data_IF_361073597825
#
_entry.id   IF_361073597825
#
_cell.length_a   1.000
_cell.length_b   1.000
_cell.length_c   1.000
_cell.angle_alpha   90.00
_cell.angle_beta   90.00
_cell.angle_gamma   90.00
#
_symmetry.space_group_name_H-M   'P 1'
#
loop_
_entity.id
_entity.type
_entity.pdbx_description
1 polymer ?
#
# COMPACT_ATOMS: atom_id res chain seq x y z
N UNK A 1 39.25 -27.91 -22.09
CA UNK A 1 39.87 -26.99 -21.76
C UNK A 1 39.11 -25.48 -22.71
N UNK A 2 38.73 -24.98 -22.12
CA UNK A 2 38.75 -23.23 -22.09
C UNK A 2 38.31 -22.33 -21.06
N UNK A 3 38.34 -21.54 -20.49
CA UNK A 3 37.58 -20.72 -19.20
C UNK A 3 37.45 -19.40 -20.39
N UNK A 4 36.26 -18.83 -19.67
CA UNK A 4 35.91 -17.63 -19.75
C UNK A 4 34.44 -17.58 -18.94
N UNK A 5 34.79 -17.18 -17.87
CA UNK A 5 34.73 -15.52 -17.06
C UNK A 5 33.74 -14.86 -17.77
N UNK A 6 32.48 -14.45 -17.30
CA UNK A 6 31.82 -13.17 -17.33
C UNK A 6 31.43 -13.22 -15.72
N UNK A 7 31.53 -11.89 -15.17
CA UNK A 7 31.33 -10.65 -15.31
C UNK A 7 30.42 -9.75 -14.49
N UNK A 8 30.67 -9.91 -13.73
CA UNK A 8 29.66 -8.54 -12.40
C UNK A 8 29.95 -6.96 -12.56
N UNK A 9 28.42 -6.50 -13.03
CA UNK A 9 28.59 -5.67 -13.05
C UNK A 9 29.13 -4.85 -11.14
N UNK A 10 30.32 -4.49 -11.67
CA UNK A 10 30.14 -3.47 -9.93
C UNK A 10 29.37 -2.09 -9.96
N UNK A 11 28.52 -2.33 -9.20
CA UNK A 11 27.86 -0.78 -8.86
C UNK A 11 29.03 0.26 -8.55
N UNK A 12 28.98 0.86 -9.39
CA UNK A 12 30.44 2.03 -9.20
C UNK A 12 29.22 3.14 -8.44
N UNK A 13 29.51 3.78 -6.97
CA UNK A 13 29.07 4.76 -6.73
C UNK A 13 29.94 5.98 -6.83
N UNK A 14 29.03 6.64 -7.60
CA UNK A 14 29.68 7.32 -7.87
C UNK A 14 29.62 8.63 -6.87
N UNK A 15 31.26 8.74 -6.28
CA UNK A 15 31.43 10.03 -6.08
C UNK A 15 31.30 11.79 -6.31
N UNK A 16 30.16 12.74 -5.88
CA UNK A 16 30.22 13.31 -6.07
C UNK A 16 30.65 14.50 -5.23
N UNK A 17 32.07 14.97 -6.15
CA UNK A 17 33.35 16.17 -5.61
C UNK A 17 32.51 17.52 -5.82
N UNK A 18 32.16 17.73 -4.17
CA UNK A 18 31.73 19.07 -4.66
C UNK A 18 33.52 19.65 -4.10
N UNK A 19 33.13 20.58 -4.83
CA UNK A 19 34.39 21.86 -4.71
C UNK A 19 33.93 22.61 -4.29
N UNK A 20 34.22 22.79 -2.61
CA UNK A 20 34.40 23.82 -2.37
C UNK A 20 35.20 25.27 -2.74
N UNK A 21 34.61 25.99 -3.19
CA UNK A 21 35.45 27.50 -3.58
C UNK A 21 35.51 28.10 -2.36
N UNK A 22 36.44 28.78 -1.64
CA UNK A 22 36.90 29.02 -0.65
C UNK A 22 37.20 30.94 -1.42
N UNK A 23 36.40 31.67 -1.09
CA UNK A 23 36.02 32.74 -1.27
C UNK A 23 37.04 33.64 -0.27
N UNK A 24 38.29 33.93 -0.66
CA UNK A 24 38.98 35.43 0.63
C UNK A 24 38.86 36.49 -0.55
N UNK A 25 37.88 37.40 0.44
CA UNK A 25 38.24 38.95 0.15
C UNK A 25 39.49 39.08 -0.03
N UNK A 26 39.60 39.97 -0.83
CA UNK A 26 41.29 40.41 -0.90
C UNK A 26 40.41 42.08 -0.70
N UNK A 27 40.94 42.52 0.81
CA UNK A 27 41.09 43.79 0.87
C UNK A 27 43.00 44.43 0.50
N UNK A 28 42.62 45.47 -0.48
CA UNK A 28 43.86 45.89 -0.78
C UNK A 28 44.33 46.99 0.18
N UNK A 29 45.46 46.82 0.89
CA UNK A 29 46.07 48.07 1.90
C UNK A 29 47.10 48.47 0.93
N UNK A 30 47.96 49.42 0.80
CA UNK A 30 49.38 49.72 0.33
C UNK A 30 50.37 49.63 1.87
N UNK A 31 51.51 49.18 1.45
CA UNK A 31 52.66 48.74 2.52
C UNK A 31 53.50 49.88 3.30
N UNK A 32 53.29 50.38 4.41
CA UNK A 32 54.61 50.74 5.43
C UNK A 32 55.63 49.65 5.42
N UNK A 33 56.88 49.88 5.21
CA UNK A 33 58.20 49.16 4.91
C UNK A 33 58.29 49.43 6.72
N UNK A 34 58.25 48.62 7.53
CA UNK A 34 58.76 48.71 8.96
C UNK A 34 58.15 47.94 10.49
N UNK A 35 58.62 46.70 10.02
CA UNK A 35 58.53 45.28 10.77
C UNK A 35 58.51 44.45 10.03
N UNK A 36 59.57 43.49 10.54
CA UNK A 36 59.85 42.20 10.25
C UNK A 36 58.82 41.16 11.12
N UNK A 37 58.14 40.50 10.11
CA UNK A 37 57.36 38.80 10.60
C UNK A 37 56.18 38.86 10.35
N UNK A 38 55.62 38.41 9.64
CA UNK A 38 54.04 38.27 9.61
C UNK A 38 53.91 37.22 7.94
N UNK A 39 54.62 37.44 7.35
CA UNK A 39 54.50 36.44 6.27
C UNK A 39 54.94 34.68 6.88
N UNK A 40 53.92 33.82 6.59
CA UNK A 40 54.25 32.13 6.89
C UNK A 40 54.95 31.89 5.87
N UNK A 41 55.68 31.13 6.91
CA UNK A 41 56.79 30.54 6.04
C UNK A 41 56.30 29.01 5.08
N UNK A 42 57.13 28.95 3.89
CA UNK A 42 56.58 27.73 3.19
C UNK A 42 56.30 26.46 4.15
N UNK A 43 56.80 25.88 4.92
CA UNK A 43 56.97 25.01 6.25
C UNK A 43 55.21 25.13 6.48
N UNK A 44 54.96 26.61 7.37
CA UNK A 44 53.58 27.03 7.93
C UNK A 44 52.52 26.35 6.71
N UNK A 45 52.76 26.82 5.13
CA UNK A 45 51.94 26.88 4.51
C UNK A 45 51.50 25.23 3.76
N UNK A 46 52.66 24.52 4.05
CA UNK A 46 52.64 23.42 3.42
C UNK A 46 51.96 22.21 4.69
N UNK A 47 52.34 22.53 5.97
CA UNK A 47 51.27 22.58 6.98
C UNK A 47 49.81 22.68 7.45
N UNK A 48 49.46 23.61 6.54
CA UNK A 48 47.92 24.62 6.81
C UNK A 48 47.27 23.64 5.78
N UNK A 49 47.87 22.91 4.20
CA UNK A 49 47.29 22.43 3.54
C UNK A 49 47.05 21.30 3.86
N UNK A 50 47.97 20.37 4.44
CA UNK A 50 48.16 19.02 4.82
C UNK A 50 47.08 19.07 5.96
N UNK A 51 46.69 19.71 7.13
CA UNK A 51 46.14 20.28 8.04
C UNK A 51 45.01 20.07 7.14
N UNK A 52 44.38 21.14 5.98
CA UNK A 52 43.44 20.96 5.72
C UNK A 52 42.48 19.63 5.00
N UNK A 53 43.30 18.91 4.48
CA UNK A 53 43.49 17.93 3.13
C UNK A 53 42.77 16.77 4.76
N UNK A 54 43.52 16.73 5.68
CA UNK A 54 42.84 15.64 6.84
C UNK A 54 41.91 15.95 7.21
N UNK A 55 41.24 17.51 7.54
CA UNK A 55 40.06 17.83 8.02
C UNK A 55 39.06 17.14 7.20
N UNK A 56 39.08 17.59 5.69
CA UNK A 56 37.95 17.30 5.04
C UNK A 56 38.01 15.52 4.48
N UNK A 57 39.22 14.15 4.69
CA UNK A 57 39.02 13.49 5.22
C UNK A 57 38.33 12.97 6.17
N UNK A 58 38.24 13.71 7.41
CA UNK A 58 37.58 13.57 8.46
C UNK A 58 35.83 13.61 8.33
N UNK A 59 35.83 15.45 7.71
CA UNK A 59 34.19 15.39 7.38
C UNK A 59 34.05 14.39 6.28
N UNK A 60 34.37 13.90 5.44
CA UNK A 60 33.75 12.85 4.19
C UNK A 60 33.58 11.59 5.53
N UNK A 61 34.56 11.17 6.08
CA UNK A 61 33.72 10.24 7.16
C UNK A 61 32.74 10.06 8.09
N UNK A 62 32.90 10.79 8.85
CA UNK A 62 31.79 11.46 9.10
C UNK A 62 29.94 11.26 8.56
N UNK A 63 30.48 11.97 7.43
CA UNK A 63 29.13 11.72 6.41
C UNK A 63 28.65 10.43 6.63
N UNK A 64 29.71 9.42 5.73
CA UNK A 64 29.71 8.23 5.62
C UNK A 64 29.13 7.50 6.86
N UNK A 65 29.59 7.56 8.37
CA UNK A 65 28.52 7.52 9.17
C UNK A 65 27.05 7.48 8.99
N UNK A 66 27.26 9.06 9.29
CA UNK A 66 25.71 9.21 8.90
C UNK A 66 24.60 8.73 7.93
N UNK A 67 25.40 8.35 6.85
CA UNK A 67 24.57 7.23 6.03
C UNK A 67 24.64 6.19 6.18
N UNK A 68 25.47 5.46 7.07
CA UNK A 68 25.06 3.87 7.17
C UNK A 68 24.72 4.17 8.55
N UNK A 69 23.97 4.95 9.58
CA UNK A 69 23.84 4.98 10.29
C UNK A 69 22.21 5.58 10.02
N UNK A 70 21.52 6.20 8.81
CA UNK A 70 20.42 6.55 8.18
C UNK A 70 19.74 5.10 7.43
N UNK A 71 21.06 4.15 7.27
CA UNK A 71 20.81 2.86 6.09
C UNK A 71 20.52 1.58 7.41
N UNK A 72 20.85 1.50 8.41
CA UNK A 72 20.05 0.67 9.67
C UNK A 72 19.14 1.13 10.18
N UNK A 73 18.77 2.31 10.24
CA UNK A 73 17.09 3.22 10.76
C UNK A 73 16.61 2.55 9.28
N UNK A 74 16.01 2.56 8.42
CA UNK A 74 16.11 2.10 7.31
C UNK A 74 15.84 0.52 7.12
N UNK A 75 16.79 -0.52 7.23
CA UNK A 75 16.47 -1.63 7.82
C UNK A 75 15.64 -2.03 8.68
N UNK A 76 15.67 -1.68 9.98
CA UNK A 76 15.10 -2.02 10.51
C UNK A 76 13.48 -1.79 10.80
N UNK A 77 13.21 -0.42 9.89
CA UNK A 77 12.34 0.56 9.29
C UNK A 77 11.21 -0.80 8.35
N UNK A 78 12.53 -1.71 7.60
CA UNK A 78 11.34 -3.19 6.69
C UNK A 78 11.21 -3.65 7.34
N UNK A 79 11.99 -4.54 8.50
CA UNK A 79 12.00 -5.61 9.39
C UNK A 79 10.67 -5.35 9.79
N UNK A 80 10.12 -4.22 10.58
CA UNK A 80 9.02 -3.85 11.89
C UNK A 80 7.79 -3.57 10.26
N UNK A 81 7.93 -3.02 9.41
CA UNK A 81 7.13 -3.10 8.40
C UNK A 81 6.18 -4.62 7.90
N UNK A 82 7.42 -5.59 7.45
CA UNK A 82 7.10 -6.78 7.24
C UNK A 82 6.40 -7.85 8.07
N UNK A 83 7.17 -7.52 9.73
CA UNK A 83 6.23 -7.80 10.83
C UNK A 83 5.07 -7.46 11.22
N UNK A 84 4.67 -6.63 10.77
CA UNK A 84 3.77 -5.79 11.38
C UNK A 84 2.50 -6.10 9.85
N UNK A 85 2.99 -6.45 8.70
CA UNK A 85 2.25 -7.04 7.93
C UNK A 85 1.62 -8.46 7.48
N UNK A 86 2.59 -8.78 8.20
CA UNK A 86 2.30 -10.63 8.32
C UNK A 86 1.72 -10.73 9.87
N UNK A 87 1.67 -9.46 10.59
CA UNK A 87 0.13 -9.57 11.37
C UNK A 87 -1.16 -9.25 10.39
N UNK A 88 -0.84 -8.52 10.10
CA UNK A 88 -2.09 -8.12 9.37
C UNK A 88 -2.59 -8.99 7.97
N UNK A 89 -1.84 -9.92 7.85
CA UNK A 89 -2.07 -10.96 6.60
C UNK A 89 -2.82 -12.57 7.75
N UNK A 90 -2.41 -12.41 8.66
CA UNK A 90 -2.83 -13.54 9.65
C UNK A 90 -3.99 -13.22 10.13
N UNK A 91 -4.28 -12.00 10.55
CA UNK A 91 -6.02 -11.12 10.88
C UNK A 91 -6.90 -11.29 9.75
N UNK A 92 -6.64 -11.05 8.70
CA UNK A 92 -7.34 -10.78 7.70
C UNK A 92 -7.69 -12.26 7.33
N UNK A 93 -6.76 -13.38 7.41
CA UNK A 93 -7.22 -15.14 7.56
C UNK A 93 -7.99 -15.29 8.17
N UNK A 94 -7.99 -14.75 9.61
CA UNK A 94 -8.68 -15.47 10.71
C UNK A 94 -10.17 -14.90 10.34
N UNK A 95 -10.53 -13.81 9.53
CA UNK A 95 -11.39 -12.77 9.99
C UNK A 95 -12.53 -13.53 8.86
N UNK A 96 -11.99 -13.82 7.48
CA UNK A 96 -12.27 -14.88 6.62
C UNK A 96 -12.67 -16.08 6.87
N UNK A 97 -12.19 -17.03 7.59
CA UNK A 97 -11.98 -18.43 8.51
C UNK A 97 -13.45 -18.36 9.58
N UNK A 98 -13.58 -17.22 10.16
CA UNK A 98 -14.87 -16.65 11.13
C UNK A 98 -15.28 -16.89 10.32
N UNK A 99 -15.54 -15.64 8.90
CA UNK A 99 -16.92 -16.12 8.33
C UNK A 99 -17.12 -17.16 7.72
N UNK A 100 -16.51 -18.04 7.25
CA UNK A 100 -16.68 -19.10 6.52
C UNK A 100 -16.99 -20.01 7.73
N UNK A 101 -16.81 -20.09 9.10
CA UNK A 101 -17.32 -20.82 10.17
C UNK A 101 -18.85 -20.56 10.05
N UNK A 102 -18.86 -19.00 10.55
CA UNK A 102 -20.65 -18.77 10.73
C UNK A 102 -21.28 -19.03 9.33
N UNK A 103 -20.72 -19.06 8.23
CA UNK A 103 -21.51 -19.49 7.26
C UNK A 103 -22.28 -21.28 7.21
N UNK A 104 -20.72 -22.16 7.86
CA UNK A 104 -20.59 -23.20 8.16
C UNK A 104 -22.05 -23.74 9.12
N UNK A 105 -21.82 -23.13 10.07
CA UNK A 105 -23.25 -23.01 11.12
C UNK A 105 -24.46 -22.34 10.44
N UNK A 106 -24.58 -21.83 9.98
CA UNK A 106 -25.64 -21.56 9.11
C UNK A 106 -26.56 -22.86 7.99
N UNK A 107 -25.38 -23.47 7.74
CA UNK A 107 -25.55 -24.24 7.14
C UNK A 107 -25.83 -25.66 7.47
N UNK A 108 -25.22 -25.93 8.65
CA UNK A 108 -25.51 -26.98 9.55
C UNK A 108 -26.89 -26.65 10.37
N UNK A 109 -27.49 -25.95 10.51
CA UNK A 109 -28.48 -25.25 11.19
C UNK A 109 -29.47 -25.53 10.02
N UNK A 110 -29.28 -24.96 9.13
CA UNK A 110 -30.21 -25.29 8.06
C UNK A 110 -30.79 -26.82 7.75
N UNK A 111 -29.50 -27.56 7.88
CA UNK A 111 -30.13 -29.24 7.35
C UNK A 111 -30.29 -30.27 8.83
N UNK A 112 -30.26 -29.38 10.00
CA UNK A 112 -30.72 -30.14 11.31
C UNK A 112 -31.88 -29.50 11.07
N UNK A 113 -32.85 -28.27 11.26
CA UNK A 113 -34.13 -27.78 10.51
C UNK A 113 -34.82 -28.60 9.54
N UNK A 114 -33.85 -29.33 8.43
CA UNK A 114 -34.43 -29.75 7.50
C UNK A 114 -35.12 -32.03 7.99
N UNK A 115 -34.01 -32.10 9.04
CA UNK A 115 -33.31 -32.98 9.53
C UNK A 115 -34.81 -33.70 10.36
N UNK A 116 -34.72 -32.65 11.41
CA UNK A 116 -36.14 -32.55 12.23
C UNK A 116 -37.28 -32.27 11.48
N UNK A 117 -37.81 -32.26 10.04
CA UNK A 117 -38.96 -31.96 9.76
C UNK A 117 -38.96 -33.59 8.86
N UNK A 118 -37.99 -34.13 8.26
CA UNK A 118 -38.26 -35.49 7.86
C UNK A 118 -38.66 -36.53 9.04
N UNK A 119 -37.70 -36.01 10.09
CA UNK A 119 -38.01 -37.37 11.16
C UNK A 119 -39.27 -37.35 11.66
N UNK A 120 -40.00 -36.15 11.92
CA UNK A 120 -41.42 -36.24 12.08
C UNK A 120 -41.92 -37.19 11.04
N UNK A 121 -41.80 -36.84 9.76
CA UNK A 121 -43.10 -37.70 8.49
C UNK A 121 -42.28 -39.00 8.61
N UNK A 122 -41.09 -39.48 8.97
CA UNK A 122 -40.95 -40.84 8.69
C UNK A 122 -41.01 -41.46 10.27
N UNK A 123 -41.22 -40.93 11.58
CA UNK A 123 -41.77 -41.00 12.25
C UNK A 123 -43.35 -41.36 12.38
N UNK A 124 -44.02 -40.42 11.46
CA UNK A 124 -45.59 -40.70 11.88
C UNK A 124 -45.92 -41.63 10.49
N UNK A 125 -45.39 -41.80 9.34
CA UNK A 125 -45.09 -43.19 8.52
C UNK A 125 -45.30 -44.73 9.08
N UNK A 126 -44.13 -44.76 10.26
CA UNK A 126 -43.64 -45.78 10.86
C UNK A 126 -44.94 -46.04 11.81
N UNK A 127 -45.54 -45.14 12.52
CA UNK A 127 -46.82 -45.51 13.38
C UNK A 127 -48.09 -45.49 12.93
N UNK A 128 -48.32 -44.80 11.53
CA UNK A 128 -49.56 -45.12 10.63
C UNK A 128 -49.51 -46.75 10.31
N UNK A 129 -47.97 -47.61 9.80
CA UNK A 129 -47.73 -48.74 9.05
C UNK A 129 -48.02 -49.74 9.93
N UNK A 130 -47.77 -49.10 11.25
CA UNK A 130 -48.00 -50.09 12.50
C UNK A 130 -49.33 -50.32 12.93
N UNK A 131 -50.35 -49.78 13.15
CA UNK A 131 -51.45 -49.26 13.31
C UNK A 131 -51.95 -49.22 12.60
N UNK A 132 -52.29 -49.01 10.94
CA UNK A 132 -53.54 -49.67 10.42
C UNK A 132 -53.27 -51.35 9.83
N UNK A 133 -51.88 -51.88 10.31
CA UNK A 133 -51.48 -52.95 9.25
C UNK A 133 -52.35 -53.54 7.96
N UNK A 134 -51.69 -52.74 7.03
CA UNK A 134 -52.27 -52.20 5.75
C UNK A 134 -52.51 -53.52 5.13
N UNK A 135 -51.79 -54.31 4.78
CA UNK A 135 -51.72 -55.84 4.45
C UNK A 135 -52.67 -56.68 5.12
N UNK A 136 -52.78 -56.64 6.41
CA UNK A 136 -54.38 -56.95 6.95
C UNK A 136 -55.86 -56.04 6.53
N UNK A 137 -55.61 -54.74 6.42
CA UNK A 137 -56.27 -54.10 5.62
C UNK A 137 -57.22 -54.31 4.23
N UNK A 138 -55.83 -54.30 3.55
CA UNK A 138 -55.79 -54.65 2.26
C UNK A 138 -56.38 -56.20 1.88
N UNK A 139 -56.09 -57.23 2.70
CA UNK A 139 -56.34 -58.53 2.69
C UNK A 139 -57.99 -58.73 2.93
N UNK A 140 -58.16 -57.97 4.27
CA UNK A 140 -59.89 -57.41 4.49
C UNK A 140 -60.47 -56.96 3.35
N UNK A 141 -60.07 -55.84 2.75
CA UNK A 141 -60.44 -55.57 2.09
C UNK A 141 -60.97 -56.45 0.39
N UNK A 142 -60.06 -57.23 -0.05
CA UNK A 142 -60.05 -58.26 -1.24
C UNK A 142 -61.02 -59.13 -0.83
N UNK A 143 -61.15 -59.20 0.37
CA UNK A 143 -62.20 -60.53 0.49
C UNK A 143 -63.49 -60.00 1.11
N UNK A 144 -64.17 -58.62 0.81
CA UNK A 144 -65.35 -58.40 0.48
C UNK A 144 -65.85 -57.51 -0.43
N UNK A 145 -64.84 -57.54 -1.67
CA UNK A 145 -65.46 -56.86 -2.78
C UNK A 145 -65.21 -57.87 -3.91
N UNK A 146 -65.93 -58.06 -5.04
CA UNK A 146 -66.17 -59.37 -5.64
C UNK A 146 -65.98 -57.66 -7.10
N UNK A 147 -64.55 -58.32 -7.78
CA UNK A 147 -64.58 -57.44 -8.77
C UNK A 147 -63.32 -56.78 -9.50
N UNK A 148 -63.05 -57.41 -10.55
CA UNK A 148 -61.26 -56.83 -11.46
C UNK A 148 -61.04 -55.72 -11.29
N UNK A 149 -62.04 -54.71 -11.24
CA UNK A 149 -61.89 -53.25 -11.43
C UNK A 149 -61.05 -52.76 -9.86
N UNK A 150 -61.73 -53.32 -8.66
CA UNK A 150 -61.29 -53.05 -7.21
C UNK A 150 -60.10 -53.39 -6.76
N UNK A 151 -59.86 -54.73 -7.39
CA UNK A 151 -58.59 -55.59 -7.04
C UNK A 151 -57.44 -54.39 -8.08
N UNK A 152 -57.63 -54.06 -8.95
CA UNK A 152 -56.61 -53.19 -9.76
C UNK A 152 -56.26 -51.53 -8.94
N UNK A 153 -57.40 -51.24 -8.61
CA UNK A 153 -57.32 -49.90 -7.64
C UNK A 153 -56.74 -49.96 -6.39
N UNK A 154 -57.01 -51.29 -5.53
CA UNK A 154 -56.28 -51.90 -4.21
C UNK A 154 -54.56 -52.25 -5.12
N UNK A 155 -54.37 -52.71 -6.06
CA UNK A 155 -53.03 -52.71 -6.04
C UNK A 155 -52.12 -51.60 -6.15
N UNK A 156 -52.94 -50.78 -6.93
CA UNK A 156 -52.30 -49.51 -7.01
C UNK A 156 -51.92 -48.41 -6.23
N UNK A 157 -52.91 -48.90 -5.17
CA UNK A 157 -52.90 -47.67 -3.55
C UNK A 157 -51.94 -48.04 -3.12
N UNK A 158 -51.80 -49.70 -3.10
CA UNK A 158 -50.87 -50.44 -2.89
C UNK A 158 -49.41 -50.54 -2.85
N UNK A 159 -49.21 -49.96 -4.20
CA UNK A 159 -47.93 -49.69 -4.72
C UNK A 159 -47.50 -48.13 -4.62
N UNK A 160 -48.52 -46.90 -4.68
CA UNK A 160 -48.45 -45.64 -4.07
C UNK A 160 -47.77 -45.60 -3.04
N UNK A 161 -48.35 -46.44 -2.06
CA UNK A 161 -48.01 -46.77 -0.43
C UNK A 161 -46.67 -46.94 -0.72
N UNK A 162 -45.98 -48.28 -1.11
CA UNK A 162 -44.79 -48.83 -0.59
C UNK A 162 -43.61 -47.88 -1.41
N UNK A 163 -44.19 -47.06 -2.29
CA UNK A 163 -43.22 -45.97 -3.46
C UNK A 163 -43.04 -44.72 -1.97
N UNK A 164 -44.51 -44.61 -1.29
CA UNK A 164 -44.21 -43.46 -0.51
C UNK A 164 -43.66 -43.78 0.95
N UNK A 165 -43.11 -45.20 1.37
CA UNK A 165 -42.86 -45.60 2.32
C UNK A 165 -40.90 -45.39 1.93
N UNK A 166 -40.88 -45.92 0.78
CA UNK A 166 -39.37 -45.83 0.56
C UNK A 166 -38.52 -44.48 0.07
N UNK A 167 -39.69 -43.55 -0.83
CA UNK A 167 -39.11 -42.18 -0.82
C UNK A 167 -39.04 -41.06 0.45
N UNK A 168 -40.11 -41.94 1.97
CA UNK A 168 -39.85 -41.29 2.88
C UNK A 168 -38.37 -41.00 3.39
N UNK A 169 -38.49 -42.51 3.47
CA UNK A 169 -37.26 -43.00 4.10
C UNK A 169 -36.18 -42.77 3.69
N UNK A 170 -35.59 -43.20 2.18
CA UNK A 170 -34.75 -42.08 1.76
C UNK A 170 -34.34 -40.60 1.84
N UNK A 171 -35.38 -39.84 2.25
CA UNK A 171 -35.74 -38.39 2.39
C UNK A 171 -35.15 -37.95 3.87
N UNK A 172 -35.45 -39.26 4.54
CA UNK A 172 -34.74 -39.04 5.87
C UNK A 172 -33.62 -39.02 5.89
N UNK A 173 -33.25 -40.62 5.36
CA UNK A 173 -31.67 -41.05 5.33
C UNK A 173 -30.51 -39.73 4.78
N UNK A 174 -31.41 -39.02 3.45
CA UNK A 174 -30.33 -38.01 2.91
C UNK A 174 -30.22 -36.75 3.56
N UNK A 175 -31.47 -36.45 4.37
CA UNK A 175 -31.57 -35.56 5.73
C UNK A 175 -30.47 -35.71 6.39
N UNK A 176 -30.82 -36.77 6.97
CA UNK A 176 -29.74 -36.99 8.46
C UNK A 176 -27.94 -37.23 7.73
N UNK A 177 -27.98 -37.52 6.64
CA UNK A 177 -26.46 -37.91 5.96
C UNK A 177 -26.00 -36.15 5.67
N UNK A 178 -26.68 -35.11 5.25
CA UNK A 178 -26.72 -33.56 5.03
C UNK A 178 -26.44 -33.33 5.66
N UNK A 179 -27.12 -33.48 7.09
CA UNK A 179 -27.19 -32.58 8.84
C UNK A 179 -25.64 -33.33 9.20
N UNK A 180 -25.18 -34.41 9.25
CA UNK A 180 -23.94 -34.53 9.69
C UNK A 180 -22.86 -34.27 9.33
N UNK A 181 -23.40 -34.15 7.90
CA UNK A 181 -21.86 -33.36 7.09
C UNK A 181 -21.76 -32.20 6.92
N UNK A 182 -22.71 -31.60 7.49
CA UNK A 182 -23.08 -29.82 7.79
C UNK A 182 -22.20 -29.78 8.71
N UNK A 183 -22.72 -30.16 9.99
CA UNK A 183 -22.11 -30.54 11.16
C UNK A 183 -20.94 -30.46 11.16
N UNK A 184 -20.13 -31.59 10.44
CA UNK A 184 -18.63 -32.15 10.29
C UNK A 184 -17.68 -30.94 10.10
N UNK A 185 -18.28 -30.18 8.79
CA UNK A 185 -17.84 -29.08 8.02
C UNK A 185 -17.94 -27.34 8.79
N UNK A 186 -19.14 -27.43 9.72
CA UNK A 186 -18.88 -26.51 10.83
C UNK A 186 -17.53 -26.90 11.80
N UNK A 187 -17.26 -28.13 12.04
CA UNK A 187 -16.24 -28.54 13.21
C UNK A 187 -14.92 -27.84 12.57
N UNK A 188 -15.15 -28.48 11.53
CA UNK A 188 -13.57 -28.13 10.80
C UNK A 188 -13.35 -26.70 10.33
N UNK A 189 -14.16 -26.35 10.42
CA UNK A 189 -14.11 -24.70 10.14
C UNK A 189 -14.09 -23.75 11.10
N UNK A 190 -14.46 -24.37 12.27
CA UNK A 190 -14.09 -23.72 13.52
C UNK A 190 -12.58 -24.32 13.87
N UNK A 191 -12.10 -25.21 13.65
CA UNK A 191 -11.10 -25.70 13.73
C UNK A 191 -9.76 -25.07 13.15
N UNK A 192 -10.27 -24.54 11.96
CA UNK A 192 -9.22 -23.88 10.77
C UNK A 192 -9.51 -22.26 11.49
N UNK A 193 -10.51 -21.75 11.90
CA UNK A 193 -10.42 -20.24 12.57
C UNK A 193 -9.39 -20.92 13.75
N UNK A 194 -9.64 -21.44 14.56
CA UNK A 194 -8.36 -21.39 16.07
C UNK A 194 -7.42 -21.75 15.44
N UNK A 195 -6.71 -22.33 14.66
CA UNK A 195 -5.53 -22.86 14.43
C UNK A 195 -4.94 -21.25 13.96
N UNK A 196 -5.68 -20.55 12.59
CA UNK A 196 -5.26 -19.10 12.45
C UNK A 196 -5.41 -18.52 13.78
N UNK A 197 -6.03 -18.63 14.71
CA UNK A 197 -5.88 -17.25 15.93
C UNK A 197 -4.51 -17.07 16.69
N UNK A 198 -4.38 -18.96 16.24
CA UNK A 198 -2.75 -19.17 17.34
C UNK A 198 -1.65 -18.45 16.31
N UNK A 199 -1.98 -18.74 14.52
CA UNK A 199 -0.92 -18.03 14.26
C UNK A 199 -0.95 -16.33 14.05
N UNK A 200 -2.11 -15.67 14.29
CA UNK A 200 -2.87 -14.09 14.21
C UNK A 200 -1.63 -13.97 15.95
N UNK A 201 -1.67 -14.85 16.63
CA UNK A 201 -1.01 -14.30 18.03
C UNK A 201 0.31 -14.66 18.22
N UNK A 202 0.75 -15.66 16.90
CA UNK A 202 2.63 -15.62 17.34
C UNK A 202 2.88 -14.76 16.02
N UNK A 203 2.05 -13.60 15.16
CA UNK A 203 2.62 -12.87 14.45
C UNK A 203 2.77 -11.80 15.15
N UNK A 204 1.40 -11.52 15.81
CA UNK A 204 1.86 -9.80 16.60
C UNK A 204 2.43 -10.26 17.78
N UNK A 205 3.31 -11.55 18.09
CA UNK A 205 4.25 -11.03 19.00
C UNK A 205 5.70 -10.73 18.29
N UNK A 206 5.62 -11.48 17.20
CA UNK A 206 7.19 -11.10 16.52
C UNK A 206 6.96 -9.74 15.75
N UNK A 207 5.63 -9.15 15.47
CA UNK A 207 5.37 -7.76 15.30
C UNK A 207 6.01 -6.87 16.36
N UNK A 208 5.00 -7.06 17.57
CA UNK A 208 5.81 -6.48 18.49
C UNK A 208 7.50 -6.29 18.93
N UNK A 209 7.67 -7.45 18.83
CA UNK A 209 9.59 -7.71 19.18
C UNK A 209 10.05 -6.55 18.12
N UNK A 210 9.68 -6.95 16.47
CA UNK A 210 10.58 -6.11 15.72
C UNK A 210 10.10 -4.88 15.77
N UNK A 211 9.07 -4.20 16.18
CA UNK A 211 8.63 -2.85 16.46
C UNK A 211 9.68 -2.28 17.28
N UNK A 212 9.37 -2.94 18.69
CA UNK A 212 10.30 -2.77 19.49
C UNK A 212 11.90 -2.56 19.38
N UNK A 213 12.21 -3.85 18.84
CA UNK A 213 13.97 -3.61 17.77
C UNK A 213 13.87 -1.94 17.59
N UNK A 214 12.96 -2.17 16.32
CA UNK A 214 12.87 -0.29 15.38
C UNK A 214 12.85 0.72 16.33
N UNK A 215 12.43 0.68 17.24
CA UNK A 215 12.59 1.89 18.52
C UNK A 215 13.78 1.95 19.24
N UNK A 216 14.22 0.77 19.59
CA UNK A 216 15.39 0.78 19.98
C UNK A 216 16.52 1.50 19.17
N UNK A 217 16.56 0.82 17.93
CA UNK A 217 17.45 1.04 16.80
C UNK A 217 17.26 2.42 16.40
N UNK A 218 16.11 3.23 16.28
CA UNK A 218 16.12 4.60 16.18
C UNK A 218 16.38 5.62 17.37
N UNK A 219 16.63 5.42 18.49
CA UNK A 219 16.58 5.86 19.71
C UNK A 219 18.38 5.74 19.38
N UNK A 220 18.97 4.84 19.32
CA UNK A 220 20.68 4.99 19.02
C UNK A 220 20.90 5.40 17.69
N UNK A 221 20.20 5.08 16.79
CA UNK A 221 20.85 5.84 15.73
C UNK A 221 20.96 7.70 15.73
N UNK A 222 19.27 7.81 16.59
CA UNK A 222 19.46 9.27 16.87
C UNK A 222 20.76 9.87 17.83
N UNK A 223 20.79 9.20 18.52
CA UNK A 223 22.29 9.32 19.51
C UNK A 223 23.37 10.18 19.31
N UNK A 224 23.71 8.69 18.21
CA UNK A 224 24.39 8.43 17.30
C UNK A 224 25.13 9.43 16.26
N UNK A 225 23.62 10.05 15.43
CA UNK A 225 23.41 11.25 14.79
C UNK A 225 23.72 12.39 15.34
N UNK A 226 23.08 12.82 16.33
CA UNK A 226 23.70 14.08 17.35
C UNK A 226 24.83 14.25 17.71
N UNK A 227 25.79 12.90 18.34
CA UNK A 227 27.04 12.82 18.14
C UNK A 227 28.09 13.69 16.85
N UNK A 228 27.64 13.09 15.63
CA UNK A 228 28.43 13.02 14.22
C UNK A 228 28.12 14.51 13.97
N UNK A 229 26.83 14.87 13.91
CA UNK A 229 26.90 16.54 13.59
C UNK A 229 27.27 17.53 14.98
N UNK A 230 27.19 17.26 15.78
CA UNK A 230 28.58 17.90 16.45
C UNK A 230 29.48 17.91 16.52
N UNK A 231 30.13 17.01 15.98
CA UNK A 231 31.79 16.52 15.58
C UNK A 231 31.60 16.99 14.11
N UNK A 232 30.49 17.02 13.54
CA UNK A 232 30.94 17.56 12.16
C UNK A 232 31.16 19.23 12.05
N UNK A 233 30.24 19.87 13.09
CA UNK A 233 29.73 21.21 13.34
C UNK A 233 31.40 21.90 14.10
N UNK A 234 31.98 21.17 14.95
CA UNK A 234 33.33 21.17 15.09
C UNK A 234 34.75 21.12 14.26
N UNK A 235 34.19 20.12 13.24
CA UNK A 235 35.70 20.16 12.15
C UNK A 235 34.95 21.25 10.52
N UNK A 236 34.43 21.56 10.82
CA UNK A 236 33.73 22.66 9.72
C UNK A 236 33.32 24.02 10.44
N UNK A 237 33.73 24.50 11.64
CA UNK A 237 33.92 25.66 12.49
C UNK A 237 32.62 26.65 12.45
N UNK A 238 31.22 25.31 12.39
CA UNK A 238 30.17 26.23 11.97
C UNK A 238 29.36 25.87 13.62
N UNK A 239 28.62 26.65 13.78
CA UNK A 239 27.70 26.41 14.90
C UNK A 239 26.69 24.63 14.51
N UNK A 240 26.14 24.09 15.68
CA UNK A 240 25.21 22.69 15.58
C UNK A 240 24.04 22.79 15.14
N UNK A 241 23.60 23.94 15.07
CA UNK A 241 22.25 24.50 14.58
C UNK A 241 22.38 24.48 12.66
N UNK A 242 23.17 24.95 12.59
CA UNK A 242 23.81 25.25 10.99
C UNK A 242 24.30 23.94 10.24
N UNK A 243 24.83 23.54 11.06
CA UNK A 243 25.33 21.92 10.93
C UNK A 243 24.21 20.32 10.29
N UNK A 244 23.68 21.02 11.15
CA UNK A 244 22.28 20.24 11.33
C UNK A 244 21.10 20.29 10.54
N UNK A 245 20.63 21.82 9.92
CA UNK A 245 20.04 22.59 8.51
C UNK A 245 20.87 21.78 7.65
N UNK A 246 21.80 21.97 7.69
CA UNK A 246 22.63 21.83 6.31
C UNK A 246 22.34 20.13 5.79
N UNK A 247 22.61 19.32 6.76
CA UNK A 247 22.52 17.65 6.91
C UNK A 247 21.09 17.28 6.36
N UNK A 248 20.42 18.16 7.04
CA UNK A 248 19.01 17.84 7.02
C UNK A 248 18.44 18.27 5.45
N UNK A 249 18.88 19.36 4.80
CA UNK A 249 18.99 19.50 3.62
C UNK A 249 19.80 18.85 2.08
N UNK A 250 20.70 18.16 2.75
CA UNK A 250 21.79 17.45 1.90
C UNK A 250 20.68 15.86 1.64
N UNK A 251 20.38 15.36 2.89
CA UNK A 251 19.78 14.37 3.02
C UNK A 251 18.55 14.46 1.85
N UNK A 252 17.31 15.53 2.58
CA UNK A 252 16.63 16.22 1.41
C UNK A 252 16.95 16.13 -0.23
N UNK A 253 17.71 16.82 -0.31
CA UNK A 253 18.19 16.80 -1.77
C UNK A 253 18.86 15.53 -2.51
N UNK A 254 19.72 14.77 -1.49
CA UNK A 254 20.16 13.46 -1.64
C UNK A 254 18.59 12.62 -1.94
N UNK A 255 17.65 12.98 -1.40
CA UNK A 255 16.47 11.88 -1.54
C UNK A 255 15.52 12.28 -3.31
N UNK A 256 15.53 13.65 -3.41
CA UNK A 256 15.28 14.05 -4.54
C UNK A 256 15.69 13.99 -5.95
N UNK A 257 17.40 13.89 -5.68
CA UNK A 257 18.09 13.16 -6.54
C UNK A 257 18.12 11.37 -6.72
N UNK A 258 17.63 10.91 -5.38
CA UNK A 258 17.56 9.43 -6.17
C UNK A 258 16.06 9.07 -6.24
N UNK A 259 15.35 10.12 -6.03
CA UNK A 259 13.93 10.10 -6.47
C UNK A 259 13.74 10.47 -8.09
N UNK A 260 14.57 11.25 -8.60
CA UNK A 260 14.61 11.49 -10.13
C UNK A 260 15.14 10.77 -11.02
N UNK A 261 16.37 9.82 -10.27
CA UNK A 261 17.26 8.46 -11.15
C UNK A 261 15.94 7.72 -11.19
N UNK A 262 14.98 7.14 -10.25
CA UNK A 262 14.44 6.18 -9.41
C UNK A 262 13.37 6.48 -10.85
N UNK A 263 12.92 7.81 -11.06
CA UNK A 263 11.61 7.67 -12.14
C UNK A 263 12.42 7.83 -13.53
N UNK A 264 13.84 8.38 -13.59
CA UNK A 264 14.52 7.78 -15.31
C UNK A 264 14.43 6.41 -15.44
N UNK A 265 14.73 5.86 -14.32
CA UNK A 265 15.07 4.22 -14.20
C UNK A 265 13.76 3.42 -14.94
N UNK A 266 12.41 3.56 -13.98
CA UNK A 266 11.70 3.73 -14.42
C UNK A 266 10.99 3.53 -15.90
N UNK A 267 11.33 4.70 -16.05
CA UNK A 267 10.83 4.93 -17.77
C UNK A 267 11.52 4.09 -18.72
N UNK A 268 12.83 3.94 -18.53
CA UNK A 268 13.60 3.35 -19.28
C UNK A 268 13.81 1.96 -19.43
N UNK A 269 12.89 1.21 -17.92
CA UNK A 269 12.73 -0.46 -18.09
C UNK A 269 11.36 -0.45 -18.55
N UNK A 270 10.30 1.13 -19.12
CA UNK A 270 9.01 0.49 -20.02
C UNK A 270 9.22 1.08 -21.43
N UNK A 271 10.79 1.71 -21.94
CA UNK A 271 10.36 2.35 -23.08
C UNK A 271 10.06 1.10 -24.19
N UNK A 272 9.49 1.13 -25.56
CA UNK A 272 8.96 0.47 -26.65
C UNK A 272 10.31 0.38 -27.11
N UNK A 273 10.76 -0.59 -27.63
CA UNK A 273 12.29 -0.86 -28.47
C UNK A 273 12.18 0.19 -29.57
N UNK A 274 12.99 1.65 -29.64
CA UNK A 274 12.26 2.45 -30.89
C UNK A 274 13.34 1.70 -31.79
N UNK A 275 12.51 1.67 -32.85
CA UNK A 275 12.81 1.08 -34.25
C UNK A 275 14.23 1.65 -34.81
N UNK A 276 14.89 0.94 -34.99
CA UNK A 276 16.59 0.92 -35.33
C UNK A 276 15.75 1.05 -36.95
N UNK A 277 16.23 2.04 -38.05
CA UNK A 277 16.49 2.60 -38.72
C UNK A 277 16.63 1.62 -40.30
N UNK A 278 15.56 1.95 -41.09
CA UNK A 278 16.21 1.58 -42.64
C UNK A 278 17.27 1.76 -43.41
N UNK A 279 18.40 1.00 -43.77
CA UNK A 279 19.33 1.88 -44.42
C UNK A 279 19.33 1.71 -45.94
N UNK A 280 20.10 2.77 -45.95
CA UNK A 280 20.74 2.72 -47.38
C UNK A 280 20.96 3.85 -48.45
N UNK A 281 21.61 4.50 -49.47
CA UNK A 281 22.30 5.46 -48.97
C UNK A 281 22.11 6.34 -50.08
N UNK A 282 23.07 7.97 -50.33
CA UNK A 282 23.48 8.59 -51.58
C UNK A 282 23.98 9.92 -51.43
N UNK A 283 25.02 9.94 -51.51
CA UNK A 283 25.84 11.00 -51.96
C UNK A 283 25.80 12.66 -51.63
N UNK A 284 26.69 12.86 -51.60
CA UNK A 284 27.33 14.37 -51.97
C UNK A 284 26.74 16.06 -51.74
N UNK A 285 27.94 17.19 -51.23
CA UNK A 285 28.00 18.21 -51.57
C UNK A 285 27.36 19.76 -51.54
N UNK A 286 27.64 20.34 -50.65
CA UNK A 286 27.78 21.99 -50.84
C UNK A 286 26.96 22.78 -50.38
N UNK A 287 27.89 23.83 -48.94
CA UNK A 287 27.39 24.74 -48.71
C UNK A 287 26.37 25.76 -49.75
N UNK A 288 26.85 27.28 -49.45
CA UNK A 288 25.73 27.84 -48.25
C UNK A 288 24.67 29.01 -48.78
N UNK A 289 24.39 29.42 -47.72
CA UNK A 289 23.82 31.03 -47.50
C UNK A 289 22.30 31.55 -47.81
N UNK A 290 20.92 31.79 -47.47
CA UNK A 290 21.12 33.60 -47.14
C UNK A 290 19.92 33.62 -46.02
N UNK A 291 20.33 34.63 -45.09
CA UNK A 291 18.91 35.39 -44.27
C UNK A 291 18.66 36.15 -45.81
N UNK A 292 17.36 36.78 -45.23
CA UNK A 292 17.17 37.73 -44.14
C UNK A 292 15.55 37.83 -43.63
N UNK A 293 15.23 38.46 -42.30
CA UNK A 293 14.16 39.05 -42.02
C UNK A 293 13.70 40.32 -42.10
N UNK A 294 12.82 41.29 -42.17
CA UNK A 294 11.64 40.96 -41.18
C UNK A 294 10.19 42.20 -42.26
N UNK A 295 9.54 42.95 -41.36
CA UNK A 295 9.02 43.46 -40.55
C UNK A 295 7.48 43.42 -39.78
N UNK A 296 7.52 44.32 -38.67
CA UNK A 296 6.42 44.13 -37.75
C UNK A 296 5.37 45.35 -37.34
N UNK A 297 4.49 45.23 -36.68
CA UNK A 297 3.48 46.32 -36.21
C UNK A 297 2.12 45.96 -36.43
N UNK A 298 1.01 46.36 -35.68
CA UNK A 298 0.79 47.13 -33.93
C UNK A 298 -0.30 46.96 -33.62
N UNK A 299 -0.54 47.58 -31.95
CA UNK A 299 -1.50 46.80 -31.24
C UNK A 299 -2.82 48.04 -31.42
N UNK A 300 -3.85 47.35 -30.81
CA UNK A 300 -5.09 48.31 -30.25
C UNK A 300 -6.20 49.05 -30.67
N UNK A 301 -7.51 49.51 -29.96
CA UNK A 301 -7.59 49.77 -29.02
C UNK A 301 -9.06 49.30 -28.24
N UNK A 302 -9.00 49.81 -27.03
CA UNK A 302 -10.31 49.79 -25.41
C UNK A 302 -11.25 51.29 -25.84
N UNK A 303 -12.07 50.80 -24.90
CA UNK A 303 -13.32 52.25 -24.80
C UNK A 303 -14.49 52.16 -25.25
N UNK A 304 -15.56 52.72 -24.14
CA UNK A 304 -15.81 52.95 -22.95
C UNK A 304 -17.37 52.81 -22.29
N UNK A 305 -17.76 53.36 -21.41
CA UNK A 305 -18.79 52.92 -20.34
C UNK A 305 -20.40 53.71 -20.32
N UNK A 306 -21.05 53.06 -19.27
CA UNK A 306 -22.50 53.65 -18.51
C UNK A 306 -23.62 53.77 -19.39
N UNK A 307 -24.80 53.43 -18.49
CA UNK A 307 -25.66 54.11 -17.78
C UNK A 307 -26.66 53.26 -16.84
N UNK A 308 -26.43 53.74 -15.76
CA UNK A 308 -27.75 53.60 -14.84
C UNK A 308 -28.40 54.47 -14.24
N UNK A 309 -29.93 54.10 -14.51
CA UNK A 309 -30.52 54.91 -13.13
C UNK A 309 -31.20 53.83 -12.30
N UNK A 310 -30.74 54.23 -10.89
CA UNK A 310 -31.41 53.94 -9.51
C UNK A 310 -33.06 54.39 -9.52
N UNK A 311 -33.90 53.70 -8.64
CA UNK A 311 -34.75 52.52 -8.45
C UNK A 311 -36.25 52.87 -7.89
N UNK A 312 -37.28 51.56 -7.65
CA UNK A 312 -38.15 52.09 -7.06
C UNK A 312 -38.59 50.77 -5.90
N UNK A 313 -38.13 51.27 -4.17
CA UNK A 313 -38.87 50.14 -3.16
C UNK A 313 -38.43 48.50 -3.28
N UNK A 314 -37.98 48.59 -2.43
CA UNK A 314 -37.46 46.64 -1.57
C UNK A 314 -38.72 46.38 -1.08
N UNK A 315 -39.08 44.97 -1.44
CA UNK A 315 -39.60 44.06 -0.71
C UNK A 315 -38.45 43.24 -0.09
N UNK A 316 -38.42 42.50 0.96
CA UNK A 316 -37.31 41.72 1.87
C UNK A 316 -37.04 40.60 0.64
N UNK A 317 -35.39 40.76 0.38
CA UNK A 317 -35.23 39.27 -0.45
C UNK A 317 -34.71 38.17 0.24
N UNK A 318 -35.56 37.10 0.00
CA UNK A 318 -35.30 36.10 1.07
C UNK A 318 -33.70 35.80 1.30
N UNK A 319 -33.27 35.42 2.51
CA UNK A 319 -31.93 34.95 2.72
C UNK A 319 -31.23 34.10 1.14
N UNK A 320 -30.08 34.08 0.95
CA UNK A 320 -29.53 33.56 0.29
C UNK A 320 -29.32 31.66 0.48
N UNK A 321 -30.03 30.65 -0.37
CA UNK A 321 -29.90 29.88 0.19
C UNK A 321 -28.53 29.26 0.47
N UNK A 322 -28.49 28.46 1.83
CA UNK A 322 -26.41 28.06 2.00
C UNK A 322 -26.19 27.28 0.48
N UNK A 323 -25.74 27.99 0.38
CA UNK A 323 -24.27 26.98 -0.97
C UNK A 323 -24.22 25.41 -0.42
N UNK A 324 -24.99 24.49 -1.48
CA UNK A 324 -24.74 23.16 -1.64
C UNK A 324 -23.41 22.66 -0.99
N UNK A 325 -23.19 21.94 -0.02
CA UNK A 325 -21.67 21.86 0.40
C UNK A 325 -21.29 20.73 -1.30
N UNK A 326 -19.64 21.07 -1.13
CA UNK A 326 -18.84 20.90 -2.12
C UNK A 326 -19.27 19.13 -2.72
N UNK A 327 -20.13 18.90 -3.83
CA UNK A 327 -19.89 17.28 -4.23
C UNK A 327 -19.02 16.59 -3.43
N UNK A 328 -19.49 15.74 -2.77
CA UNK A 328 -19.49 14.47 -1.51
C UNK A 328 -18.46 14.26 -2.75
N UNK A 329 -16.51 14.27 -2.64
CA UNK A 329 -16.21 13.90 -3.84
C UNK A 329 -16.08 12.32 -3.21
N UNK A 330 -16.25 11.69 -4.82
CA UNK A 330 -16.09 10.20 -4.58
C UNK A 330 -14.84 10.07 -5.52
N UNK A 331 -14.89 8.51 -5.46
CA UNK A 331 -13.31 7.66 -5.97
C UNK A 331 -11.92 8.43 -5.47
N UNK A 332 -11.44 8.45 -6.33
CA UNK A 332 -10.23 8.45 -6.23
C UNK A 332 -9.83 10.10 -5.42
N UNK A 333 -10.54 11.17 -5.86
CA UNK A 333 -10.40 12.67 -4.75
C UNK A 333 -10.59 12.28 -3.58
N UNK A 334 -12.02 11.62 -3.13
CA UNK A 334 -12.48 11.37 -1.93
C UNK A 334 -11.31 11.05 -0.94
N UNK A 335 -10.98 9.45 -1.90
CA UNK A 335 -9.64 8.57 -1.18
C UNK A 335 -8.39 9.97 -0.22
N UNK A 336 -8.13 10.59 -1.64
CA UNK A 336 -7.30 11.91 -1.47
C UNK A 336 -7.39 12.58 -0.53
N UNK A 337 -8.68 13.74 -0.41
CA UNK A 337 -9.39 14.33 1.07
C UNK A 337 -9.15 13.48 2.42
N UNK A 338 -9.70 12.30 1.91
CA UNK A 338 -9.76 11.47 3.12
C UNK A 338 -8.16 11.31 3.99
N UNK A 339 -7.26 10.60 3.19
CA UNK A 339 -5.65 10.74 3.43
C UNK A 339 -4.87 12.28 3.84
N UNK A 340 -5.41 12.96 2.87
CA UNK A 340 -4.81 14.62 3.40
C UNK A 340 -5.59 15.08 4.88
N UNK A 341 -6.29 14.78 5.32
CA UNK A 341 -7.11 14.85 6.65
C UNK A 341 -6.45 14.43 7.50
N UNK A 342 -5.42 13.07 7.42
CA UNK A 342 -4.92 12.46 8.37
C UNK A 342 -3.47 13.01 8.89
N UNK A 343 -2.65 13.38 8.05
CA UNK A 343 -1.57 14.38 7.99
C UNK A 343 -1.36 14.64 9.48
N UNK A 344 -0.55 14.10 10.00
CA UNK A 344 -0.23 14.49 11.62
C UNK A 344 -0.42 13.75 12.48
N UNK A 345 -1.58 12.97 11.94
CA UNK A 345 -1.34 11.74 12.97
C UNK A 345 -0.60 10.71 13.23
N UNK A 346 -0.21 9.83 14.36
CA UNK A 346 0.60 9.08 14.94
C UNK A 346 0.37 7.91 13.91
N UNK A 347 1.39 6.84 13.38
CA UNK A 347 1.49 5.81 13.03
C UNK A 347 1.77 4.66 14.41
N UNK A 348 0.31 3.53 14.19
CA UNK A 348 0.41 2.55 14.90
C UNK A 348 0.12 1.44 14.09
N UNK A 349 1.10 0.30 14.26
CA UNK A 349 1.17 -0.85 13.37
C UNK A 349 -0.49 -1.57 13.84
N UNK A 350 -0.89 -2.01 12.76
CA UNK A 350 -2.37 -2.60 12.61
C UNK A 350 -3.59 -1.77 13.12
N UNK A 351 -3.49 -0.85 13.22
CA UNK A 351 -4.63 0.79 13.16
C UNK A 351 -4.63 1.19 11.57
N UNK A 352 -5.95 1.02 12.08
CA UNK A 352 -7.40 1.81 11.02
C UNK A 352 -8.21 2.87 11.26
N UNK A 353 -7.58 4.22 12.50
CA UNK A 353 -7.92 4.95 12.82
C UNK A 353 -8.94 5.31 13.87
N UNK A 354 -9.61 6.23 14.15
CA UNK A 354 -9.82 7.55 13.86
C UNK A 354 -8.50 8.21 14.02
N UNK A 355 -7.77 7.99 14.94
CA UNK A 355 -6.42 8.81 15.03
C UNK A 355 -5.11 8.53 14.95
N UNK A 356 -4.78 7.15 14.42
CA UNK A 356 -3.93 6.39 14.05
C UNK A 356 -4.17 5.48 12.89
N UNK A 357 -2.78 5.38 12.37
CA UNK A 357 -2.62 4.17 11.05
C UNK A 357 -1.37 3.92 10.77
N UNK A 358 -1.66 2.55 10.90
CA UNK A 358 -0.72 1.56 9.74
C UNK A 358 -0.94 2.23 8.06
N UNK A 359 -0.07 1.65 7.45
CA UNK A 359 -0.17 1.72 5.63
C UNK A 359 -1.30 1.26 5.26
N UNK A 360 -1.85 0.01 5.53
CA UNK A 360 -2.64 -0.43 4.60
C UNK A 360 -4.11 0.08 5.32
N UNK A 361 -4.14 0.36 6.58
CA UNK A 361 -5.48 0.61 7.40
C UNK A 361 -5.40 2.23 6.66
N UNK A 362 -5.21 3.14 6.70
CA UNK A 362 -4.46 4.23 5.67
C UNK A 362 -5.51 4.16 4.46
N UNK A 363 -4.47 3.80 3.73
CA UNK A 363 -5.40 3.47 2.32
C UNK A 363 -6.57 2.66 2.47
N UNK A 364 -6.56 1.64 3.30
CA UNK A 364 -8.49 0.77 3.23
C UNK A 364 -9.32 2.41 3.73
N UNK A 365 -9.24 2.65 4.67
CA UNK A 365 -10.14 3.97 4.91
C UNK A 365 -10.21 5.10 3.85
N UNK A 366 -9.28 5.38 3.11
CA UNK A 366 -9.35 6.81 2.46
C UNK A 366 -10.35 5.77 1.02
N UNK A 367 -9.70 4.58 0.35
CA UNK A 367 -10.86 4.31 -0.39
C UNK A 367 -12.14 4.12 0.39
N UNK A 368 -12.32 3.58 1.45
CA UNK A 368 -14.06 3.56 2.11
C UNK A 368 -14.83 4.50 1.57
N UNK A 369 -14.09 6.07 1.88
CA UNK A 369 -14.52 6.90 1.66
C UNK A 369 -14.61 7.42 0.20
N UNK A 370 -13.61 6.91 -0.72
CA UNK A 370 -14.18 6.85 -2.58
C UNK A 370 -15.01 5.90 -2.50
N UNK A 371 -15.75 5.20 -1.82
CA UNK A 371 -16.96 3.97 -2.15
C UNK A 371 -15.97 2.53 -2.48
N UNK A 372 -15.01 2.36 -2.18
CA UNK A 372 -13.98 1.35 -2.84
C UNK A 372 -13.61 0.40 -1.26
N UNK A 373 -13.83 -1.00 -1.44
CA UNK A 373 -13.39 -1.62 -0.38
C UNK A 373 -11.91 -2.08 -0.63
N UNK A 374 -11.51 -1.80 0.73
CA UNK A 374 -9.97 -2.49 0.40
C UNK A 374 -9.75 -3.59 1.71
N UNK A 375 -9.08 -4.77 1.45
CA UNK A 375 -8.34 -5.50 2.84
C UNK A 375 -7.98 -4.19 3.48
N UNK A 376 -7.31 -4.55 5.23
CA UNK A 376 -6.61 -4.28 5.90
C UNK A 376 -5.17 -5.05 6.33
N UNK A 377 -4.77 -5.21 4.65
CA UNK A 377 -3.53 -5.86 4.48
C UNK A 377 -3.59 -5.75 3.06
N UNK A 378 -1.90 -5.18 2.96
CA UNK A 378 -1.11 -4.60 1.28
C UNK A 378 -1.06 -5.47 0.74
N UNK A 379 -0.77 -6.49 0.36
CA UNK A 379 -0.93 -7.47 -0.59
C UNK A 379 -2.07 -7.65 -0.89
N UNK A 380 -3.36 -8.29 0.08
CA UNK A 380 -4.56 -8.44 -0.20
C UNK A 380 -5.62 -6.55 -0.90
N UNK A 381 -4.72 -5.92 -0.29
CA UNK A 381 -5.23 -4.42 -1.49
C UNK A 381 -4.86 -4.50 -2.96
N UNK A 382 -3.46 -5.14 -3.05
CA UNK A 382 -2.53 -5.35 -4.34
C UNK A 382 -3.63 -6.39 -5.35
N UNK A 383 -3.56 -7.57 -4.44
CA UNK A 383 -4.62 -8.29 -5.23
C UNK A 383 -6.07 -8.61 -5.12
N UNK A 384 -6.90 -7.13 -4.67
CA UNK A 384 -8.01 -6.82 -5.45
C UNK A 384 -7.92 -5.51 -5.75
N UNK A 385 -6.98 -5.15 -5.90
CA UNK A 385 -6.38 -4.10 -7.33
C UNK A 385 -6.21 -4.67 -8.50
N UNK A 386 -6.08 -3.68 -9.45
CA UNK A 386 -5.69 -3.82 -11.00
C UNK A 386 -4.05 -3.74 -11.13
N UNK A 387 -3.03 -3.89 -11.40
CA UNK A 387 -1.54 -3.66 -11.60
C UNK A 387 -1.63 -2.68 -12.76
N UNK A 388 -0.33 -2.12 -12.53
CA UNK A 388 -0.20 -1.18 -13.28
C UNK A 388 1.25 -0.58 -13.79
N UNK A 389 1.60 -0.13 -14.64
CA UNK A 389 2.99 0.23 -14.95
C UNK A 389 3.44 1.93 -13.95
N UNK A 390 4.40 2.13 -13.73
CA UNK A 390 4.94 3.35 -13.14
C UNK A 390 4.38 4.55 -13.63
N UNK A 391 4.30 4.28 -15.37
CA UNK A 391 4.02 4.81 -16.00
C UNK A 391 2.96 5.55 -16.42
N UNK A 392 2.10 4.35 -15.89
CA UNK A 392 0.36 4.70 -15.82
C UNK A 392 -0.20 5.61 -14.65
N UNK A 393 0.50 5.81 -13.84
CA UNK A 393 0.23 6.44 -12.00
C UNK A 393 -0.61 7.36 -12.43
N UNK A 394 -1.90 7.60 -11.66
CA UNK A 394 -2.73 8.60 -11.65
C UNK A 394 -2.89 8.67 -10.09
N UNK A 395 -3.25 10.06 -9.41
CA UNK A 395 -3.82 10.43 -8.20
C UNK A 395 -5.07 9.70 -7.71
N UNK A 396 -4.77 9.14 -6.84
CA UNK A 396 -5.34 7.94 -6.22
C UNK A 396 -5.37 6.51 -6.62
N UNK A 397 -4.17 6.16 -7.07
CA UNK A 397 -3.68 4.82 -7.41
C UNK A 397 -3.19 4.35 -6.36
N UNK A 398 -2.32 3.02 -6.00
CA UNK A 398 -1.88 2.67 -4.68
C UNK A 398 -0.16 2.18 -5.06
N UNK A 399 0.75 2.11 -4.31
CA UNK A 399 2.51 2.41 -4.57
C UNK A 399 2.64 1.41 -3.39
N UNK A 400 3.41 0.44 -3.82
CA UNK A 400 3.64 -0.68 -2.75
C UNK A 400 5.22 -0.92 -3.04
N UNK A 401 5.67 -1.68 -1.56
CA UNK A 401 7.21 -2.31 -1.32
C UNK A 401 6.73 -3.17 -1.02
N UNK A 402 7.82 -3.62 -1.67
CA UNK A 402 7.94 -6.01 -1.14
C UNK A 402 9.76 -5.56 -1.22
N UNK A 403 9.99 -6.81 -0.93
CA UNK A 403 11.48 -7.02 -0.76
C UNK A 403 11.74 -8.21 -1.92
N UNK A 404 11.12 -8.32 -2.53
CA UNK A 404 11.34 -9.35 -3.96
C UNK A 404 10.68 -8.77 -4.81
N UNK A 405 10.54 -9.05 -6.15
CA UNK A 405 9.93 -9.45 -7.65
C UNK A 405 8.30 -9.97 -7.30
N UNK A 406 8.29 -10.52 -6.37
CA UNK A 406 6.98 -11.18 -5.99
C UNK A 406 6.17 -10.31 -4.86
N UNK A 407 4.78 -10.03 -5.20
CA UNK A 407 3.67 -9.19 -4.94
C UNK A 407 4.02 -9.94 -3.26
N UNK A 408 3.91 -11.01 -3.28
CA UNK A 408 3.50 -11.62 -1.92
C UNK A 408 4.89 -11.17 -0.69
N UNK A 409 5.79 -10.51 -1.42
CA UNK A 409 6.68 -9.95 -0.35
C UNK A 409 6.29 -8.24 -0.14
N UNK A 410 4.69 -7.58 -0.97
CA UNK A 410 4.98 -6.35 -0.29
C UNK A 410 4.86 -6.64 1.37
N UNK A 411 5.37 -5.19 2.07
CA UNK A 411 4.81 -5.32 3.38
C UNK A 411 5.07 -3.41 3.30
N UNK A 412 4.48 -2.73 2.59
CA UNK A 412 3.86 -0.90 2.52
C UNK A 412 3.21 -1.27 1.62
N UNK A 413 2.29 0.09 1.43
CA UNK A 413 1.46 0.67 0.78
C UNK A 413 1.58 2.17 1.08
N UNK A 414 1.11 2.99 -0.09
CA UNK A 414 0.73 4.48 0.17
C UNK A 414 -0.27 4.86 -0.81
N UNK A 415 -0.30 5.65 -0.86
CA UNK A 415 -1.74 6.59 -1.88
C UNK A 415 -1.24 7.73 -2.16
N UNK A 416 -0.71 7.52 -3.44
CA UNK A 416 -0.12 8.30 -5.10
C UNK A 416 -1.35 9.19 -5.33
N UNK A 417 -0.56 10.79 -5.10
CA UNK A 417 -1.40 12.16 -4.99
C UNK A 417 -0.87 12.54 -6.13
N UNK A 418 -0.10 12.14 -7.12
CA UNK A 418 0.46 13.06 -8.55
C UNK A 418 1.83 13.41 -8.12
N UNK A 419 2.19 13.95 -9.58
CA UNK A 419 4.04 14.87 -9.71
C UNK A 419 4.98 14.34 -8.35
N UNK A 420 4.82 12.21 -8.42
CA UNK A 420 6.15 11.49 -7.76
C UNK A 420 5.84 11.49 -5.82
N UNK A 421 4.84 12.61 -5.64
CA UNK A 421 4.03 12.39 -4.37
C UNK A 421 2.89 11.40 -3.54
N UNK A 422 3.52 11.22 -2.74
CA UNK A 422 2.40 10.06 -1.77
C UNK A 422 2.09 10.56 -0.91
N UNK A 423 0.83 9.85 0.00
CA UNK A 423 0.52 10.35 1.53
C UNK A 423 0.48 8.77 2.21
N UNK A 424 1.34 8.79 3.40
CA UNK A 424 1.09 7.19 3.89
C UNK A 424 1.51 7.75 5.45
N UNK A 425 1.27 6.20 6.18
CA UNK A 425 1.73 6.03 7.23
C UNK A 425 2.81 5.62 7.50
N UNK A 426 3.90 6.26 7.82
CA UNK A 426 5.62 5.54 7.25
C UNK A 426 6.04 4.39 7.65
N UNK A 427 5.42 4.44 9.47
CA UNK A 427 6.43 3.32 10.17
C UNK A 427 6.17 3.94 11.76
N UNK A 428 6.42 3.37 12.49
CA UNK A 428 6.20 3.41 14.22
C UNK A 428 7.19 5.21 14.36
N UNK A 429 7.12 5.89 15.27
CA UNK A 429 8.02 7.26 15.53
C UNK A 429 7.53 8.29 14.52
N UNK A 430 6.84 7.74 13.23
CA UNK A 430 6.56 9.04 12.18
C UNK A 430 5.12 9.12 12.31
N UNK A 431 4.53 9.84 12.02
CA UNK A 431 3.26 10.38 11.51
C UNK A 431 2.83 10.30 9.87
N UNK A 432 1.65 10.43 9.76
CA UNK A 432 0.96 10.35 8.56
C UNK A 432 1.85 11.67 7.71
N UNK A 433 2.64 11.74 6.72
CA UNK A 433 2.62 12.47 5.94
C UNK A 433 2.74 12.26 4.22
N UNK A 434 2.79 13.81 4.06
CA UNK A 434 2.74 13.70 2.44
C UNK A 434 4.39 13.88 2.10
N UNK A 435 5.17 13.16 0.97
CA UNK A 435 6.15 12.94 0.71
C UNK A 435 6.54 12.96 -0.84
N UNK A 436 7.64 12.50 -1.26
CA UNK A 436 8.06 11.63 -2.12
C UNK A 436 8.15 10.52 -2.59
N UNK A 437 7.23 9.62 -3.37
CA UNK A 437 7.74 8.47 -3.19
C UNK A 437 8.58 7.55 -3.49
N UNK A 438 9.84 8.25 -3.70
CA UNK A 438 10.68 7.66 -3.65
C UNK A 438 11.62 8.26 -2.42
N UNK A 439 11.45 8.74 -1.28
CA UNK A 439 11.60 9.39 -0.04
C UNK A 439 12.93 8.25 0.48
N UNK A 440 12.67 6.97 0.57
CA UNK A 440 13.01 5.74 0.79
C UNK A 440 13.89 5.24 0.00
N UNK A 441 13.16 3.86 -0.37
CA UNK A 441 13.69 3.49 -2.01
C UNK A 441 12.47 3.71 -2.65
N UNK A 442 12.68 3.15 -4.20
CA UNK A 442 11.64 3.22 -5.19
C UNK A 442 10.71 1.86 -4.71
N UNK A 443 9.66 2.06 -5.68
CA UNK A 443 8.55 1.23 -4.88
C UNK A 443 8.48 0.32 -6.50
N UNK A 444 7.89 -0.56 -6.01
CA UNK A 444 8.25 -2.01 -6.94
C UNK A 444 6.89 -2.88 -7.43
N UNK A 445 5.89 -2.24 -6.84
CA UNK A 445 4.49 -2.47 -7.39
C UNK A 445 3.20 -1.41 -7.42
N UNK A 446 2.50 -1.67 -7.92
CA UNK A 446 1.84 -0.19 -8.47
C UNK A 446 0.07 -1.00 -9.08
N UNK A 447 -0.78 -0.49 -8.01
CA UNK A 447 -2.46 -0.82 -8.55
C UNK A 447 -3.02 0.13 -8.86
N UNK A 448 -4.17 -0.08 -9.09
CA UNK A 448 -5.23 1.11 -9.29
C UNK A 448 -6.49 -0.15 -8.78
N UNK A 449 -6.92 0.72 -7.87
CA UNK A 449 -8.18 0.02 -6.94
C UNK A 449 -9.78 0.10 -7.86
#
# INVERSE_FOLDING_TARGET
MRRTTSGRPLLAGLAGVLTLALCVPAAVADPDPGSGGDTPSQAEVDAAKSAATNMKRTVASVQADLVMANQRLQEAGVKAGQAAEAYNAARWKLQEAQRAAAAADRRAAGAESRLEVQTVAYSDMVADNYEMSPEVTALSSMMKQDGSEAMLDDAHTMYTVDSSIEDITKAYDAAAKVAELASDQADDAHDAAAALEVEAESARAEAEAQEQAALSEASAVAAEKDSLIRELANLQDISVSLASRRQSALEAAAQLRAARAAQQAAAEDDAPATTTVDPTPTTTSDEPSDEPAPPTQDPEPSDPPSDEPAPPTQDPEPEPDPTPPPPSSSGAQAAINFARAQIGEPYVWAAAGPNSWDCSGLTMKAWAAGGKYLPHYSVGQYDTATPISSSNLRPGDLVFWGSSSSPSSIYHVALYVGNGQMIHAPRTGRDVTQESMYYWIPPNFYARP
#
